data_IF_047802504835
#
_entry.id   IF_047802504835
#
_cell.length_a   1.000
_cell.length_b   1.000
_cell.length_c   1.000
_cell.angle_alpha   90.00
_cell.angle_beta   90.00
_cell.angle_gamma   90.00
#
_symmetry.space_group_name_H-M   'P 1'
#
loop_
_entity.id
_entity.type
_entity.pdbx_description
1 polymer ?
#
# COMPACT_ATOMS: atom_id res chain seq x y z
N UNK A 1 -23.89 18.86 1.08
CA UNK A 1 -24.87 17.31 1.43
C UNK A 1 -23.61 16.60 1.09
N UNK A 2 -23.30 15.88 2.19
CA UNK A 2 -23.06 14.57 2.38
C UNK A 2 -23.69 13.15 1.88
N UNK A 3 -24.20 12.66 0.78
CA UNK A 3 -23.98 11.70 1.20
C UNK A 3 -23.90 9.89 1.40
N UNK A 4 -24.43 9.75 2.69
CA UNK A 4 -23.92 9.15 3.03
C UNK A 4 -24.54 7.27 3.05
N UNK A 5 -22.91 6.83 2.20
CA UNK A 5 -23.30 5.21 1.66
C UNK A 5 -22.57 3.98 2.14
N UNK A 6 -23.40 2.82 2.48
CA UNK A 6 -22.82 1.65 3.27
C UNK A 6 -22.24 1.25 2.61
N UNK A 7 -20.80 0.79 2.84
CA UNK A 7 -20.11 -0.48 2.32
C UNK A 7 -19.44 -1.50 3.30
N UNK A 8 -19.37 -2.77 2.54
CA UNK A 8 -19.04 -3.82 2.89
C UNK A 8 -17.42 -4.05 2.89
N UNK A 9 -16.75 -4.05 3.64
CA UNK A 9 -15.36 -4.31 3.18
C UNK A 9 -14.68 -5.55 2.62
N UNK A 10 -14.13 -5.58 2.12
CA UNK A 10 -13.77 -7.25 1.37
C UNK A 10 -13.24 -7.23 -0.17
N UNK A 11 -13.47 -8.33 -0.53
CA UNK A 11 -12.93 -8.34 -2.53
C UNK A 11 -13.90 -9.49 -2.41
N UNK A 12 -14.42 -9.29 -3.99
CA UNK A 12 -15.30 -10.39 -4.50
C UNK A 12 -14.60 -12.18 -4.87
N UNK A 13 -15.02 -13.19 -4.19
CA UNK A 13 -13.99 -14.29 -4.74
C UNK A 13 -13.30 -14.84 -5.83
N UNK A 14 -14.06 -14.09 -7.17
CA UNK A 14 -13.43 -13.75 -8.98
C UNK A 14 -14.12 -12.23 -9.05
N UNK A 15 -12.85 -11.41 -9.25
CA UNK A 15 -13.08 -9.76 -10.08
C UNK A 15 -13.27 -10.37 -11.58
N UNK A 16 -12.64 -11.13 -11.80
CA UNK A 16 -13.52 -11.84 -13.51
C UNK A 16 -13.84 -13.23 -13.67
N UNK A 17 -15.35 -12.62 -14.37
CA UNK A 17 -15.84 -13.98 -14.45
C UNK A 17 -17.02 -13.99 -15.66
N UNK A 18 -16.34 -14.72 -16.69
CA UNK A 18 -17.09 -14.85 -18.03
C UNK A 18 -16.71 -13.57 -18.78
N UNK A 19 -17.40 -12.70 -19.26
CA UNK A 19 -17.21 -11.40 -20.46
C UNK A 19 -16.98 -10.17 -19.32
N UNK A 20 -17.32 -10.31 -17.83
CA UNK A 20 -17.49 -9.45 -17.14
C UNK A 20 -16.02 -9.15 -16.17
N UNK A 21 -15.29 -8.06 -16.21
CA UNK A 21 -14.68 -8.00 -14.93
C UNK A 21 -14.49 -6.62 -13.91
N UNK A 22 -14.56 -6.84 -12.47
CA UNK A 22 -14.53 -6.04 -11.87
C UNK A 22 -13.35 -5.33 -11.51
N UNK A 23 -13.34 -3.97 -11.43
CA UNK A 23 -12.15 -2.74 -10.82
C UNK A 23 -12.58 -2.09 -10.16
N UNK A 24 -11.65 -2.29 -9.09
CA UNK A 24 -11.74 -0.79 -7.73
C UNK A 24 -12.24 -1.54 -6.87
N UNK A 25 -13.76 -0.46 -6.63
CA UNK A 25 -14.46 -0.73 -5.75
C UNK A 25 -15.82 -1.79 -6.13
N UNK A 26 -15.79 -2.10 -7.45
CA UNK A 26 -16.71 -3.09 -7.91
C UNK A 26 -16.15 -4.31 -7.86
N UNK A 27 -14.90 -4.91 -7.38
CA UNK A 27 -14.23 -5.90 -6.99
C UNK A 27 -14.04 -5.78 -5.51
N UNK A 28 -13.39 -4.56 -4.91
CA UNK A 28 -13.57 -4.95 -3.65
C UNK A 28 -13.33 -3.84 -2.99
N UNK A 29 -13.66 -4.01 -1.36
CA UNK A 29 -13.31 -2.04 -0.66
C UNK A 29 -12.77 -2.35 0.59
N UNK A 30 -12.11 -1.78 0.69
CA UNK A 30 -10.72 -1.56 1.75
C UNK A 30 -11.44 -0.62 2.38
N UNK A 31 -10.60 -0.10 3.30
CA UNK A 31 -10.59 1.22 4.22
C UNK A 31 -9.89 2.31 3.72
N UNK A 32 -10.48 3.21 3.61
CA UNK A 32 -9.61 4.31 2.99
C UNK A 32 -8.82 5.24 3.73
N UNK A 33 -8.36 4.43 4.58
CA UNK A 33 -7.13 5.38 5.35
C UNK A 33 -5.88 5.33 4.73
N UNK A 34 -5.21 4.61 3.81
CA UNK A 34 -4.47 5.17 3.02
C UNK A 34 -4.94 5.24 1.61
N UNK A 35 -3.37 5.43 0.65
CA UNK A 35 -4.19 5.46 -1.02
C UNK A 35 -4.56 4.17 -1.49
N UNK A 36 -4.63 2.99 -0.97
CA UNK A 36 -5.03 1.95 -0.76
C UNK A 36 -5.75 1.15 -2.14
N UNK A 37 -7.15 1.89 -2.29
CA UNK A 37 -8.14 2.02 -3.00
C UNK A 37 -7.62 2.29 -4.41
N UNK A 38 -6.70 3.28 -4.26
CA UNK A 38 -6.14 4.05 -5.97
C UNK A 38 -5.39 3.35 -6.37
N UNK A 39 -4.34 2.76 -5.59
CA UNK A 39 -2.98 1.53 -5.52
C UNK A 39 -3.80 0.31 -6.28
N UNK A 40 -4.66 -0.27 -5.72
CA UNK A 40 -5.26 -1.23 -6.18
C UNK A 40 -6.36 -1.47 -7.25
N UNK A 41 -7.27 0.02 -8.03
CA UNK A 41 -7.65 0.37 -9.06
C UNK A 41 -6.48 0.42 -10.09
N UNK A 42 -5.83 0.85 -10.08
CA UNK A 42 -4.68 1.17 -10.89
C UNK A 42 -3.91 -0.41 -11.39
N UNK A 43 -3.55 -1.40 -9.88
CA UNK A 43 -2.80 -2.48 -10.40
C UNK A 43 -4.19 -3.43 -10.85
N UNK A 44 -5.63 -3.09 -10.72
CA UNK A 44 -6.73 -3.68 -11.49
C UNK A 44 -6.39 -3.38 -12.50
N UNK A 45 -6.56 -2.22 -13.72
CA UNK A 45 -6.47 -1.93 -14.33
C UNK A 45 -4.99 -2.45 -15.41
N UNK A 46 -4.09 -1.74 -14.97
CA UNK A 46 -2.88 -2.29 -15.56
C UNK A 46 -2.75 -4.07 -16.19
N UNK A 47 -3.36 -4.42 -15.14
CA UNK A 47 -3.53 -5.98 -15.00
C UNK A 47 -4.91 -6.34 -15.73
N UNK A 48 -5.64 -5.98 -15.76
CA UNK A 48 -6.37 -6.18 -17.02
C UNK A 48 -5.78 -5.61 -18.31
N UNK A 49 -5.21 -4.78 -18.55
CA UNK A 49 -4.28 -4.11 -19.96
C UNK A 49 -3.69 -5.69 -20.46
N UNK A 50 -2.63 -6.04 -19.08
CA UNK A 50 -1.81 -6.79 -19.60
C UNK A 50 -2.37 -8.33 -19.86
N UNK A 51 -3.45 -8.76 -19.18
CA UNK A 51 -4.57 -9.85 -20.23
C UNK A 51 -4.99 -9.95 -20.92
N UNK A 52 -5.63 -8.90 -21.58
CA UNK A 52 -6.56 -9.27 -22.30
C UNK A 52 -6.61 -9.74 -23.69
N UNK A 53 -7.37 -10.87 -23.57
CA UNK A 53 -6.90 -11.73 -24.81
C UNK A 53 -7.25 -11.50 -26.51
N UNK A 54 -5.97 -11.94 -27.09
CA UNK A 54 -5.84 -11.57 -28.31
C UNK A 54 -7.28 -12.31 -29.09
N UNK A 55 -7.02 -13.89 -28.92
CA UNK A 55 -8.16 -14.33 -29.48
C UNK A 55 -8.96 -15.05 -28.28
N UNK A 56 -9.75 -16.24 -28.93
CA UNK A 56 -11.16 -16.68 -28.38
C UNK A 56 -11.23 -17.36 -27.41
N UNK A 57 -11.00 -17.19 -26.19
CA UNK A 57 -11.35 -17.87 -24.93
C UNK A 57 -10.28 -17.21 -23.44
N UNK A 58 -10.85 -17.07 -22.27
CA UNK A 58 -10.45 -15.91 -21.45
C UNK A 58 -10.34 -16.51 -19.85
N UNK A 59 -9.82 -18.15 -20.55
CA UNK A 59 -9.84 -19.08 -18.81
C UNK A 59 -8.48 -19.15 -17.97
N UNK A 60 -7.22 -18.97 -18.72
CA UNK A 60 -6.07 -18.55 -18.23
C UNK A 60 -5.99 -17.42 -17.89
N UNK A 61 -6.31 -16.22 -18.62
CA UNK A 61 -5.76 -14.45 -18.18
C UNK A 61 -6.92 -14.47 -16.89
N UNK A 62 -8.38 -14.83 -17.13
CA UNK A 62 -9.23 -15.05 -16.30
C UNK A 62 -8.32 -15.84 -14.73
N UNK A 63 -8.12 -16.58 -14.60
CA UNK A 63 -7.87 -17.49 -13.92
C UNK A 63 -6.49 -16.37 -12.95
N UNK A 64 -5.40 -15.89 -13.59
CA UNK A 64 -4.29 -15.66 -13.06
C UNK A 64 -4.50 -13.81 -12.67
N UNK A 65 -5.47 -13.33 -13.87
CA UNK A 65 -6.38 -11.69 -12.78
C UNK A 65 -6.35 -12.31 -11.42
N UNK A 66 -7.33 -12.78 -11.38
CA UNK A 66 -8.36 -13.79 -10.10
C UNK A 66 -7.19 -13.92 -8.83
N UNK A 67 -6.36 -14.76 -9.18
CA UNK A 67 -5.13 -15.09 -8.33
C UNK A 67 -4.59 -13.84 -7.92
N UNK A 68 -3.95 -12.74 -8.62
CA UNK A 68 -2.74 -11.44 -8.58
C UNK A 68 -4.03 -10.77 -7.76
N UNK A 69 -5.14 -10.74 -8.36
CA UNK A 69 -6.28 -9.67 -7.99
C UNK A 69 -5.95 -10.21 -5.85
N UNK A 70 -6.62 -11.33 -5.92
CA UNK A 70 -6.98 -11.67 -4.35
C UNK A 70 -5.43 -11.57 -3.61
N UNK A 71 -4.13 -11.77 -4.30
CA UNK A 71 -3.24 -11.45 -3.12
C UNK A 71 -3.21 -9.66 -3.37
N UNK A 72 -3.13 -8.65 -4.15
CA UNK A 72 -3.30 -7.66 -3.92
C UNK A 72 -4.02 -6.99 -3.02
N UNK A 73 -5.39 -7.44 -2.57
CA UNK A 73 -6.17 -7.40 -1.50
C UNK A 73 -6.00 -8.15 -0.18
N UNK A 74 -5.61 -8.76 -0.60
CA UNK A 74 -5.40 -9.68 1.04
C UNK A 74 -4.14 -8.72 1.25
N UNK A 75 -2.98 -9.02 0.84
CA UNK A 75 -2.00 -7.71 1.09
C UNK A 75 -2.10 -6.01 1.85
N UNK A 76 -3.17 -5.72 1.19
CA UNK A 76 -3.74 -4.05 1.23
C UNK A 76 -4.30 -4.54 2.89
N UNK A 77 -5.53 -5.65 2.69
CA UNK A 77 -5.94 -5.69 4.32
C UNK A 77 -5.03 -6.17 5.72
N UNK A 78 -3.73 -6.30 5.42
CA UNK A 78 -2.76 -6.54 5.64
C UNK A 78 -1.72 -5.62 6.44
N UNK A 79 -1.71 -4.74 5.37
CA UNK A 79 -1.25 -3.49 5.54
C UNK A 79 -1.97 -2.62 6.48
N UNK A 80 -3.16 -2.70 6.27
CA UNK A 80 -4.05 -1.99 6.76
C UNK A 80 -4.55 -2.19 8.07
N UNK A 81 -4.56 -3.71 8.22
CA UNK A 81 -4.83 -4.35 10.10
C UNK A 81 -3.06 -4.34 10.88
N UNK A 82 -2.38 -3.77 10.40
CA UNK A 82 -0.74 -3.44 10.65
C UNK A 82 -1.14 -1.88 11.32
N UNK A 83 -1.16 -0.72 10.52
CA UNK A 83 -1.76 0.57 11.40
C UNK A 83 -2.98 0.20 12.88
N UNK A 84 -3.97 -0.97 12.74
CA UNK A 84 -4.60 -0.76 13.69
C UNK A 84 -3.97 -1.45 14.77
N UNK A 85 -2.95 -2.49 14.79
CA UNK A 85 -1.83 -2.78 15.81
C UNK A 85 -0.90 -1.68 16.19
N UNK A 86 -1.14 -0.32 16.33
CA UNK A 86 -0.02 0.65 16.35
C UNK A 86 -0.39 1.19 18.25
N UNK A 87 0.33 1.55 18.47
CA UNK A 87 0.04 2.26 19.84
C UNK A 87 -0.35 3.39 19.57
N UNK A 88 -0.84 4.40 20.31
CA UNK A 88 -1.37 5.33 20.81
C UNK A 88 -2.19 5.99 19.45
N UNK A 89 -3.58 5.28 19.05
CA UNK A 89 -4.69 5.19 18.38
C UNK A 89 -5.59 5.87 18.75
N UNK A 90 -6.70 6.50 18.33
CA UNK A 90 -7.52 7.07 18.67
C UNK A 90 -8.47 6.11 19.58
N UNK A 91 -9.07 6.61 20.71
CA UNK A 91 -10.10 5.70 21.54
C UNK A 91 -11.40 6.24 20.81
N UNK A 92 -12.50 5.03 20.82
CA UNK A 92 -13.39 4.77 20.14
C UNK A 92 -13.91 3.39 19.97
N UNK A 93 -15.28 3.00 19.53
CA UNK A 93 -15.70 1.63 19.20
C UNK A 93 -15.09 1.30 17.70
N UNK A 94 -14.83 2.20 16.84
CA UNK A 94 -14.34 1.70 15.50
C UNK A 94 -13.22 1.78 15.79
N UNK A 95 -12.15 1.94 16.67
CA UNK A 95 -11.04 1.09 16.46
C UNK A 95 -10.44 0.41 17.83
N UNK A 96 -11.15 0.39 18.69
CA UNK A 96 -11.48 -0.56 19.40
C UNK A 96 -11.42 -2.04 18.77
N UNK A 97 -12.93 -2.18 18.06
CA UNK A 97 -13.24 -3.44 17.29
C UNK A 97 -12.17 -3.70 16.10
N UNK A 98 -11.36 -2.34 15.19
CA UNK A 98 -10.56 -2.82 14.52
C UNK A 98 -9.12 -3.40 15.36
N UNK A 99 -8.86 -3.34 16.33
CA UNK A 99 -7.40 -4.01 17.06
C UNK A 99 -8.04 -5.45 17.93
N UNK A 100 -9.28 -5.33 17.81
CA UNK A 100 -9.96 -6.53 18.60
C UNK A 100 -9.83 -7.90 17.08
N UNK A 101 -9.70 -7.54 16.34
CA UNK A 101 -9.64 -8.53 15.27
C UNK A 101 -8.21 -9.15 15.25
N UNK A 102 -8.42 -10.52 14.91
CA UNK A 102 -7.55 -11.47 14.94
C UNK A 102 -6.43 -11.39 13.77
N UNK A 103 -5.03 -11.07 14.42
CA UNK A 103 -4.03 -10.99 13.79
C UNK A 103 -3.43 -12.19 12.94
N UNK A 104 -3.86 -11.92 11.67
CA UNK A 104 -3.16 -13.29 10.63
C UNK A 104 -1.26 -13.52 10.52
N UNK A 105 -1.28 -14.84 10.90
CA UNK A 105 -0.06 -15.54 11.44
C UNK A 105 1.15 -14.38 10.38
N UNK A 106 0.77 -14.41 9.14
CA UNK A 106 1.81 -13.34 8.12
C UNK A 106 1.76 -12.42 8.00
N UNK A 107 0.59 -11.19 8.80
CA UNK A 107 0.83 -10.07 9.58
C UNK A 107 2.07 -10.52 10.33
N UNK A 108 1.77 -11.83 12.02
CA UNK A 108 2.33 -11.27 13.31
C UNK A 108 3.70 -11.38 12.97
N UNK A 109 3.89 -12.43 12.09
CA UNK A 109 5.28 -12.60 11.32
C UNK A 109 6.32 -11.36 11.15
N UNK A 110 5.62 -10.31 10.15
CA UNK A 110 5.90 -8.71 9.97
C UNK A 110 6.34 -8.38 10.99
N UNK A 111 5.39 -7.85 11.75
CA UNK A 111 5.57 -7.08 13.00
C UNK A 111 6.26 -7.55 14.07
N UNK A 112 6.85 -9.32 14.49
CA UNK A 112 7.27 -9.48 15.17
C UNK A 112 8.92 -9.54 14.79
N UNK A 113 8.89 -9.69 13.50
CA UNK A 113 10.56 -9.73 12.93
C UNK A 113 11.10 -8.05 12.55
N UNK A 114 10.25 -7.64 12.20
CA UNK A 114 9.94 -6.17 12.57
C UNK A 114 10.42 -5.56 13.88
N UNK A 115 10.41 -5.88 15.11
CA UNK A 115 10.10 -5.37 16.34
C UNK A 115 11.50 -6.03 17.29
N UNK A 116 11.47 -7.19 16.50
CA UNK A 116 12.77 -7.55 17.09
C UNK A 116 14.16 -7.37 16.60
N UNK A 117 13.97 -7.08 15.10
CA UNK A 117 14.83 -7.48 14.42
C UNK A 117 15.66 -6.26 13.47
N UNK A 118 14.50 -5.54 12.79
CA UNK A 118 14.56 -4.91 12.31
C UNK A 118 14.37 -4.82 10.37
N UNK A 119 14.23 -6.28 10.47
CA UNK A 119 13.91 -7.05 9.45
C UNK A 119 12.73 -6.55 8.64
N UNK A 120 12.47 -6.53 7.55
CA UNK A 120 11.35 -6.45 7.08
C UNK A 120 11.15 -7.57 6.06
N UNK A 121 9.82 -8.16 6.42
CA UNK A 121 9.41 -9.66 5.59
C UNK A 121 8.80 -9.21 4.64
N UNK A 122 9.32 -9.44 3.01
CA UNK A 122 8.56 -8.56 2.09
C UNK A 122 7.96 -11.21 1.18
N UNK A 123 6.90 -10.65 1.01
CA UNK A 123 6.28 -12.09 0.19
C UNK A 123 5.97 -11.58 -0.96
N UNK A 124 5.76 -12.68 -1.54
CA UNK A 124 5.53 -12.54 -2.79
C UNK A 124 4.36 -11.81 -3.80
N UNK A 125 4.51 -11.09 -4.55
CA UNK A 125 3.59 -10.11 -5.22
C UNK A 125 2.75 -9.20 -4.35
N UNK A 126 3.38 -8.87 -3.15
CA UNK A 126 3.36 -7.60 -2.30
C UNK A 126 2.91 -6.11 -2.71
N UNK A 127 1.85 -5.95 -3.16
CA UNK A 127 1.54 -4.13 -3.98
C UNK A 127 2.70 -3.39 -2.79
N UNK A 128 3.17 -3.38 -1.60
CA UNK A 128 3.52 -2.75 -0.68
C UNK A 128 5.06 -3.11 -0.84
N UNK A 129 5.96 -2.34 -0.99
CA UNK A 129 7.68 -2.16 -0.97
C UNK A 129 8.15 -2.11 0.73
N UNK A 130 9.31 -2.85 0.42
CA UNK A 130 9.68 -2.88 2.00
C UNK A 130 9.97 -0.98 2.30
N UNK A 131 10.24 -0.32 1.89
CA UNK A 131 10.23 1.56 2.16
C UNK A 131 8.78 2.11 2.53
N UNK A 132 7.32 0.98 2.27
CA UNK A 132 6.04 1.40 2.51
C UNK A 132 5.92 1.21 4.18
N UNK A 133 6.18 -0.46 4.33
CA UNK A 133 6.23 -1.14 5.34
C UNK A 133 7.28 -1.00 6.42
N UNK A 134 8.09 0.11 6.29
CA UNK A 134 9.45 1.12 7.15
C UNK A 134 8.53 2.31 7.81
N UNK A 135 8.09 2.90 6.51
CA UNK A 135 7.69 4.52 7.03
C UNK A 135 5.96 4.23 7.84
N UNK A 136 5.43 3.04 7.38
CA UNK A 136 4.45 2.42 8.44
C UNK A 136 5.28 2.35 9.89
N UNK A 137 6.22 1.06 9.76
CA UNK A 137 6.48 1.07 11.02
C UNK A 137 6.95 2.36 11.66
N UNK A 138 7.49 3.16 11.18
CA UNK A 138 8.29 4.19 12.13
C UNK A 138 7.50 5.37 12.23
N UNK A 139 6.67 5.50 11.37
CA UNK A 139 5.56 6.81 11.86
C UNK A 139 4.51 6.38 12.75
N UNK A 140 4.38 4.76 13.15
CA UNK A 140 3.00 4.36 13.83
C UNK A 140 4.17 4.09 15.46
N UNK A 141 5.30 4.58 15.74
CA UNK A 141 6.13 4.71 16.64
C UNK A 141 6.44 3.26 16.78
N UNK A 142 6.33 1.99 16.17
CA UNK A 142 7.38 0.47 16.20
C UNK A 142 8.90 0.79 15.70
N UNK A 143 9.49 0.20 17.32
CA UNK A 143 11.30 0.75 17.14
C UNK A 143 11.44 -0.86 16.92
N UNK A 144 12.84 -1.35 16.10
CA UNK A 144 13.39 -2.31 16.16
C UNK A 144 13.98 -2.31 18.02
N UNK A 145 13.85 -3.70 18.51
CA UNK A 145 14.81 -4.14 20.21
C UNK A 145 16.14 -4.14 19.63
N UNK A 146 16.87 -4.35 18.35
CA UNK A 146 17.79 -4.41 17.44
C UNK A 146 17.96 -3.92 16.23
N UNK A 147 19.03 -3.33 16.09
CA UNK A 147 19.40 -3.66 14.59
C UNK A 147 20.39 -4.25 14.03
N UNK A 148 20.10 -4.39 12.51
CA UNK A 148 21.49 -4.90 11.81
C UNK A 148 22.76 -5.37 12.46
N UNK A 149 23.03 -5.91 12.77
CA UNK A 149 24.91 -5.88 13.20
C UNK A 149 25.86 -5.18 11.60
N UNK A 150 26.18 -5.55 10.49
CA UNK A 150 26.12 -4.95 9.48
C UNK A 150 26.12 -3.35 9.76
N UNK A 151 25.27 -2.89 10.36
CA UNK A 151 25.36 -1.23 10.76
C UNK A 151 26.57 -0.61 11.36
N UNK A 152 26.97 -1.26 11.98
CA UNK A 152 28.20 -1.54 12.58
C UNK A 152 29.45 -1.14 11.88
N UNK A 153 29.72 -1.59 10.83
CA UNK A 153 30.73 -1.85 9.77
C UNK A 153 30.84 -0.02 9.10
N UNK A 154 29.94 0.70 9.31
CA UNK A 154 29.40 1.87 8.58
C UNK A 154 30.57 2.70 10.06
N UNK A 155 31.47 3.99 9.33
CA UNK A 155 31.98 4.94 9.80
C UNK A 155 30.59 5.78 10.81
N UNK A 156 30.29 5.84 11.48
CA UNK A 156 29.59 7.02 12.17
C UNK A 156 29.99 8.22 11.52
N UNK A 157 31.47 8.61 11.55
CA UNK A 157 31.78 10.27 11.01
C UNK A 157 31.24 10.19 9.58
N UNK A 158 30.77 8.83 8.84
CA UNK A 158 30.18 9.26 7.52
C UNK A 158 28.65 8.88 7.71
N UNK A 159 28.05 7.79 8.28
CA UNK A 159 26.82 7.90 8.20
C UNK A 159 26.68 9.09 8.59
N UNK A 160 26.28 9.61 9.77
CA UNK A 160 25.79 11.18 10.32
C UNK A 160 25.80 11.95 9.25
N UNK A 161 26.83 12.41 8.97
CA UNK A 161 26.76 13.63 7.77
C UNK A 161 26.37 13.11 6.74
N UNK A 162 26.05 12.30 5.93
CA UNK A 162 25.58 11.56 4.73
C UNK A 162 23.40 11.46 5.19
N UNK A 163 23.06 11.43 6.36
CA UNK A 163 21.67 11.25 6.77
C UNK A 163 21.18 12.60 6.89
N UNK A 164 21.91 13.67 7.54
CA UNK A 164 22.04 15.23 7.64
C UNK A 164 21.93 15.62 6.21
N UNK A 165 22.43 15.42 4.68
CA UNK A 165 22.57 15.74 4.04
C UNK A 165 21.46 15.26 3.19
N UNK A 166 20.95 13.84 3.33
CA UNK A 166 19.58 13.37 2.92
C UNK A 166 18.46 13.94 3.39
N UNK A 167 18.42 14.15 4.44
CA UNK A 167 17.55 14.95 5.14
C UNK A 167 17.31 16.62 4.24
N UNK A 168 18.06 17.21 4.77
CA UNK A 168 18.33 18.78 3.92
C UNK A 168 17.65 18.91 2.60
N UNK A 169 18.48 17.42 1.71
CA UNK A 169 17.79 17.40 0.32
C UNK A 169 16.61 17.54 -0.08
N UNK A 170 16.06 16.21 0.83
CA UNK A 170 14.38 16.03 0.74
C UNK A 170 13.74 17.49 1.17
N UNK A 171 14.11 17.96 2.60
CA UNK A 171 13.56 19.21 2.53
C UNK A 171 13.50 20.27 1.87
N UNK A 172 14.47 20.63 1.60
CA UNK A 172 14.86 21.93 -0.19
C UNK A 172 14.21 20.91 -1.33
N UNK A 173 13.76 19.63 -1.35
CA UNK A 173 12.70 19.31 -2.63
C UNK A 173 11.45 19.73 -2.01
N UNK A 174 11.06 19.41 -0.94
CA UNK A 174 9.46 19.60 -0.65
C UNK A 174 9.61 21.27 -0.54
N UNK A 175 10.27 21.87 -0.26
CA UNK A 175 10.13 23.47 -0.53
C UNK A 175 10.06 24.24 -1.78
N UNK A 176 10.43 23.46 -3.05
CA UNK A 176 10.52 23.77 -4.21
C UNK A 176 9.09 22.89 -4.80
N UNK A 177 8.18 22.26 -3.81
CA UNK A 177 6.92 21.67 -4.55
C UNK A 177 5.79 22.62 -5.27
N UNK A 178 5.00 23.00 -6.22
CA UNK A 178 4.20 23.85 -5.92
C UNK A 178 2.81 23.08 -4.98
N UNK A 179 2.03 23.89 -4.74
CA UNK A 179 1.04 23.32 -4.18
C UNK A 179 0.20 22.32 -5.03
N UNK A 180 -0.60 21.78 -4.47
CA UNK A 180 -1.24 20.00 -5.13
C UNK A 180 -1.94 21.08 -6.41
N UNK A 181 -3.08 22.10 -5.91
CA UNK A 181 -3.90 22.56 -7.09
C UNK A 181 -2.99 22.99 -8.16
N UNK A 182 -1.98 23.80 -8.04
CA UNK A 182 -0.97 24.12 -9.11
C UNK A 182 -0.36 22.78 -10.05
N UNK A 183 -0.39 22.04 -9.29
CA UNK A 183 0.46 20.47 -9.80
C UNK A 183 -0.57 20.26 -10.47
N UNK A 184 -1.59 19.72 -10.14
CA UNK A 184 -2.47 19.23 -10.90
C UNK A 184 -3.16 20.07 -12.47
N UNK A 185 -3.21 21.42 -11.97
CA UNK A 185 -3.76 22.09 -13.43
C UNK A 185 -3.02 22.18 -14.40
N UNK A 186 -1.21 21.88 -13.84
CA UNK A 186 -0.08 21.89 -14.74
C UNK A 186 -0.23 20.05 -15.54
N UNK A 187 -0.63 19.22 -14.91
CA UNK A 187 -0.70 18.01 -15.25
C UNK A 187 -1.92 17.92 -16.41
N UNK A 188 -3.08 18.50 -15.92
CA UNK A 188 -4.02 18.43 -16.73
C UNK A 188 -3.85 19.22 -18.31
N UNK A 189 -3.38 19.75 -18.28
CA UNK A 189 -2.78 20.52 -19.57
C UNK A 189 -1.79 20.09 -20.32
N UNK A 190 -0.65 19.27 -19.65
CA UNK A 190 -0.19 18.56 -20.07
C UNK A 190 -0.46 17.59 -20.76
N UNK A 191 -1.65 16.65 -20.34
CA UNK A 191 -2.39 15.34 -20.88
C UNK A 191 -3.27 15.73 -22.15
N UNK A 192 -3.79 16.80 -21.88
CA UNK A 192 -4.36 17.66 -22.65
C UNK A 192 -3.79 18.00 -24.27
N UNK A 193 -2.28 18.59 -23.98
CA UNK A 193 -1.18 18.39 -25.37
C UNK A 193 -1.17 17.38 -25.59
N UNK A 194 -0.66 16.38 -24.79
CA UNK A 194 -0.19 14.99 -25.27
C UNK A 194 -1.57 14.26 -25.77
N UNK A 195 -2.36 14.22 -25.68
CA UNK A 195 -3.76 13.79 -26.43
C UNK A 195 -4.14 14.42 -27.79
N UNK A 196 -3.82 15.58 -28.50
CA UNK A 196 -3.47 16.35 -29.45
C UNK A 196 -2.48 16.29 -30.45
#
# INVERSE_FOLDING_TARGET
>A
EVAGTKATLGRRSLAWAGNCVGVGQAAGVVEPLTPAPMLLLERDIERLLALIPVTGGTAVEAAEYNRRFAEDYDHAALFQQAMFQADGLPDGPYWQAARAEAVPERLERKLTMFERRGVLVAYDLEPFHPEDWLILHMGMGRRPARYDPLADRAERAQVTPFLSNMARTIEQGVATLPPARVYRAQLEQYLRKAAS
#
